data_IF_963397960188
#
_entry.id   IF_963397960188
#
_cell.length_a   1.000
_cell.length_b   1.000
_cell.length_c   1.000
_cell.angle_alpha   90.00
_cell.angle_beta   90.00
_cell.angle_gamma   90.00
#
_symmetry.space_group_name_H-M   'P 1'
#
loop_
_entity.id
_entity.type
_entity.pdbx_description
1 polymer ?
#
# COMPACT_ATOMS: atom_id res chain seq x y z
N UNK A 1 31.90 0.56 1.50
CA UNK A 1 30.84 -1.06 1.45
C UNK A 1 30.91 -0.90 0.13
N UNK A 2 31.05 -2.32 -0.70
CA UNK A 2 30.89 -2.83 -1.78
C UNK A 2 29.12 -2.64 -1.98
N UNK A 3 29.02 -2.04 -3.25
CA UNK A 3 27.12 -1.89 -3.55
C UNK A 3 26.78 -3.66 -3.23
N UNK A 4 25.42 -4.06 -2.98
CA UNK A 4 24.79 -5.19 -3.29
C UNK A 4 25.25 -5.54 -4.87
N UNK A 5 25.69 -6.88 -5.34
CA UNK A 5 25.46 -7.21 -6.91
C UNK A 5 23.94 -6.73 -7.37
N UNK A 6 22.98 -7.27 -6.55
CA UNK A 6 21.75 -7.17 -6.96
C UNK A 6 20.95 -6.76 -5.89
N UNK A 7 19.86 -6.29 -6.08
CA UNK A 7 18.58 -6.00 -5.53
C UNK A 7 17.31 -6.79 -6.48
N UNK A 8 16.73 -7.72 -5.70
CA UNK A 8 15.45 -8.42 -5.81
C UNK A 8 14.04 -8.08 -5.33
N UNK A 9 13.19 -7.54 -6.04
CA UNK A 9 12.05 -7.23 -5.18
C UNK A 9 10.92 -8.62 -5.87
N UNK A 10 10.05 -8.80 -5.04
CA UNK A 10 9.28 -9.87 -4.98
C UNK A 10 7.93 -9.02 -4.38
N UNK A 11 6.91 -9.33 -5.50
CA UNK A 11 5.50 -8.10 -5.16
C UNK A 11 4.18 -9.29 -5.80
N UNK A 12 3.18 -8.73 -5.54
CA UNK A 12 1.87 -8.88 -6.09
C UNK A 12 1.85 -8.61 -7.59
N UNK A 13 1.65 -8.88 -8.74
CA UNK A 13 1.52 -8.55 -9.36
C UNK A 13 -0.57 -7.89 -9.97
N UNK A 14 -0.41 -6.77 -8.62
CA UNK A 14 -2.07 -6.63 -8.35
C UNK A 14 -1.50 -4.60 -8.33
N UNK A 15 -2.62 -4.39 -9.19
CA UNK A 15 -2.42 -2.91 -8.88
C UNK A 15 -3.01 -2.21 -7.71
N UNK A 16 -2.23 -0.99 -7.49
CA UNK A 16 -2.16 -0.70 -5.75
C UNK A 16 -1.32 -0.30 -5.35
N UNK A 17 -1.53 0.40 -4.05
CA UNK A 17 -0.41 1.38 -3.62
C UNK A 17 1.27 0.64 -3.45
N UNK A 18 0.84 -1.01 -2.62
CA UNK A 18 2.32 -1.91 -3.02
C UNK A 18 3.21 -1.74 -4.34
N UNK A 19 2.47 -1.95 -5.15
CA UNK A 19 3.13 -2.00 -6.74
C UNK A 19 3.58 -0.64 -7.00
N UNK A 20 2.91 0.41 -7.08
CA UNK A 20 3.10 2.10 -6.97
C UNK A 20 4.40 2.47 -6.46
N UNK A 21 4.48 2.57 -4.76
CA UNK A 21 5.58 2.61 -4.26
C UNK A 21 6.60 2.04 -4.50
N UNK A 22 6.96 0.94 -4.96
CA UNK A 22 8.24 -0.11 -5.74
C UNK A 22 8.45 0.75 -7.06
N UNK A 23 7.58 0.99 -7.94
CA UNK A 23 8.01 1.65 -9.03
C UNK A 23 8.20 2.83 -8.62
N UNK A 24 7.80 3.90 -8.41
CA UNK A 24 8.55 5.00 -7.70
C UNK A 24 9.69 4.88 -7.12
N UNK A 25 10.43 4.07 -6.16
CA UNK A 25 11.57 3.77 -5.81
C UNK A 25 12.60 3.31 -7.48
N UNK A 26 11.74 2.87 -7.50
CA UNK A 26 12.85 2.27 -9.29
C UNK A 26 12.79 3.45 -10.17
N UNK A 27 11.86 3.91 -10.75
CA UNK A 27 12.18 5.25 -11.15
C UNK A 27 13.12 6.35 -10.85
N UNK A 28 13.31 6.52 -9.84
CA UNK A 28 14.33 7.85 -8.86
C UNK A 28 14.91 7.20 -8.60
N UNK A 29 15.79 5.76 -8.45
CA UNK A 29 17.23 4.93 -8.19
C UNK A 29 18.25 6.05 -8.79
N UNK A 30 19.42 5.78 -7.81
CA UNK A 30 20.90 6.38 -8.71
C UNK A 30 21.06 5.27 -9.65
N UNK A 31 21.59 5.89 -10.90
CA UNK A 31 21.65 5.44 -12.42
C UNK A 31 23.30 4.92 -12.27
N UNK A 32 23.69 4.92 -11.30
CA UNK A 32 24.84 4.02 -10.93
C UNK A 32 24.37 3.31 -9.74
N UNK A 33 24.08 2.16 -9.44
CA UNK A 33 24.00 1.21 -8.56
C UNK A 33 23.78 -0.20 -8.72
N UNK A 34 23.65 -0.91 -7.87
CA UNK A 34 22.89 -2.90 -7.63
C UNK A 34 22.52 -2.33 -9.45
N UNK A 35 21.99 -3.95 -10.09
CA UNK A 35 20.90 -4.32 -10.78
C UNK A 35 19.69 -4.55 -9.83
N UNK A 36 18.41 -3.92 -10.41
CA UNK A 36 17.35 -4.23 -9.83
C UNK A 36 16.64 -5.35 -10.57
N UNK A 37 16.05 -6.17 -9.96
CA UNK A 37 15.00 -7.27 -10.69
C UNK A 37 13.61 -7.30 -9.76
N UNK A 38 12.65 -7.37 -10.67
CA UNK A 38 11.12 -8.04 -10.13
C UNK A 38 10.93 -9.05 -10.39
N UNK A 39 10.29 -9.84 -9.42
CA UNK A 39 9.58 -10.82 -9.57
C UNK A 39 8.05 -10.39 -9.06
N UNK A 40 7.21 -10.92 -10.19
CA UNK A 40 6.15 -10.18 -9.82
C UNK A 40 5.31 -12.15 -10.07
N UNK A 41 4.17 -11.74 -8.72
CA UNK A 41 3.51 -13.04 -8.17
C UNK A 41 2.25 -13.04 -8.63
N UNK A 42 1.52 -13.65 -9.49
CA UNK A 42 0.39 -14.00 -10.11
C UNK A 42 -0.39 -14.74 -9.89
N UNK A 43 -1.27 -14.76 -9.25
CA UNK A 43 -3.08 -15.80 -8.73
C UNK A 43 -3.48 -15.49 -9.67
N UNK A 44 -3.84 -16.15 -10.85
CA UNK A 44 -4.72 -16.26 -11.65
C UNK A 44 -6.03 -16.82 -11.10
N UNK A 45 -6.58 -16.97 -10.04
CA UNK A 45 -7.82 -16.75 -9.27
C UNK A 45 -8.29 -15.59 -8.77
N UNK A 46 -7.00 -15.01 -8.72
CA UNK A 46 -7.47 -13.61 -8.24
C UNK A 46 -7.87 -12.64 -9.25
N UNK A 47 -9.09 -12.20 -9.51
CA UNK A 47 -9.64 -11.27 -10.13
C UNK A 47 -9.15 -9.34 -10.07
N UNK A 48 -7.91 -9.83 -9.07
CA UNK A 48 -7.11 -8.24 -9.28
C UNK A 48 -6.69 -7.80 -10.92
N UNK A 49 -7.00 -6.37 -10.61
CA UNK A 49 -6.33 -5.75 -12.13
C UNK A 49 -4.77 -5.45 -12.15
N UNK A 50 -4.19 -6.41 -13.07
CA UNK A 50 -2.59 -6.38 -13.45
C UNK A 50 -1.98 -5.36 -13.03
N UNK A 51 -0.93 -5.14 -12.49
CA UNK A 51 -0.22 -3.88 -12.24
C UNK A 51 0.72 -3.59 -13.95
N UNK A 52 0.47 -2.69 -14.95
CA UNK A 52 0.75 -2.42 -15.83
C UNK A 52 2.59 -2.57 -16.12
N UNK A 53 3.21 -2.51 -16.81
CA UNK A 53 4.74 -2.68 -16.71
C UNK A 53 5.67 -1.20 -17.15
N UNK A 54 5.62 -0.44 -16.06
CA UNK A 54 5.99 0.87 -16.09
C UNK A 54 7.70 0.52 -15.31
N UNK A 55 7.66 -0.23 -14.77
CA UNK A 55 9.47 -0.59 -13.95
C UNK A 55 10.18 -0.37 -14.62
N UNK A 56 11.25 0.83 -14.39
CA UNK A 56 12.65 1.25 -14.97
C UNK A 56 13.44 -0.16 -13.89
N UNK A 57 13.55 -1.35 -14.65
CA UNK A 57 14.13 -2.38 -13.82
C UNK A 57 15.22 -2.92 -14.74
N UNK A 58 16.45 -3.72 -14.39
CA UNK A 58 17.25 -4.69 -15.51
C UNK A 58 16.84 -6.15 -15.66
N UNK A 59 15.52 -6.29 -14.80
CA UNK A 59 15.22 -7.81 -14.94
C UNK A 59 13.61 -7.73 -14.31
N UNK A 60 12.68 -8.09 -15.28
CA UNK A 60 11.67 -8.37 -14.79
C UNK A 60 10.93 -10.18 -14.99
N UNK A 61 10.39 -10.86 -13.82
CA UNK A 61 9.95 -12.41 -13.86
C UNK A 61 8.35 -12.30 -13.68
N UNK A 62 7.84 -13.33 -14.25
CA UNK A 62 6.39 -13.65 -13.49
C UNK A 62 6.10 -14.96 -13.28
N UNK A 63 5.55 -15.21 -12.04
CA UNK A 63 5.26 -16.57 -11.79
C UNK A 63 4.15 -16.65 -11.27
N UNK A 64 3.13 -17.36 -12.40
CA UNK A 64 2.48 -17.43 -12.36
C UNK A 64 1.65 -18.83 -11.62
N UNK A 65 0.64 -18.77 -11.07
CA UNK A 65 0.35 -19.72 -9.72
C UNK A 65 -1.61 -19.70 -9.72
N UNK A 66 -2.19 -20.77 -9.43
CA UNK A 66 -3.35 -20.85 -9.00
C UNK A 66 -3.62 -21.89 -7.75
N UNK A 67 -3.42 -20.58 -6.61
CA UNK A 67 -3.80 -21.23 -5.30
C UNK A 67 -5.13 -20.62 -4.64
N UNK A 68 -5.97 -22.05 -4.24
CA UNK A 68 -5.55 -22.91 -3.30
C UNK A 68 -5.32 -24.35 -4.41
N UNK A 69 -5.58 -23.76 -5.75
CA UNK A 69 -5.49 -25.65 -6.45
C UNK A 69 -4.33 -26.16 -6.27
N UNK A 70 -2.95 -25.61 -6.67
CA UNK A 70 -1.88 -26.45 -6.71
C UNK A 70 -1.45 -26.29 -5.38
N UNK A 71 -0.35 -27.44 -5.55
CA UNK A 71 0.78 -27.58 -4.39
C UNK A 71 1.45 -26.27 -4.03
N UNK A 72 1.16 -25.90 -3.05
CA UNK A 72 1.61 -24.79 -2.46
C UNK A 72 3.60 -24.93 -2.59
N UNK A 73 4.22 -26.11 -2.11
CA UNK A 73 5.32 -26.43 -2.59
C UNK A 73 5.75 -26.18 -3.95
N UNK A 74 5.07 -26.39 -4.92
CA UNK A 74 5.74 -26.38 -6.16
C UNK A 74 5.54 -25.01 -6.49
N UNK A 75 4.57 -24.30 -6.02
CA UNK A 75 4.71 -22.80 -6.24
C UNK A 75 6.05 -22.25 -6.03
N UNK A 76 6.42 -22.48 -4.36
CA UNK A 76 7.30 -22.04 -3.71
C UNK A 76 8.25 -22.36 -4.27
N UNK A 77 8.82 -23.51 -4.96
CA UNK A 77 9.91 -23.61 -6.09
C UNK A 77 9.73 -22.95 -7.18
N UNK A 78 8.71 -22.70 -7.82
CA UNK A 78 9.09 -21.85 -8.77
C UNK A 78 9.60 -20.46 -8.73
N UNK A 79 8.54 -20.04 -7.48
CA UNK A 79 9.47 -18.33 -6.90
C UNK A 79 10.75 -19.01 -6.95
N UNK A 80 11.18 -19.49 -5.99
CA UNK A 80 12.77 -19.66 -5.99
C UNK A 80 13.28 -19.35 -7.12
N UNK A 81 13.17 -19.89 -8.27
CA UNK A 81 13.60 -20.24 -9.30
C UNK A 81 13.58 -19.12 -10.18
N UNK A 82 12.65 -17.96 -10.02
CA UNK A 82 12.45 -16.91 -10.78
C UNK A 82 13.80 -16.00 -9.51
N UNK A 83 14.32 -16.08 -8.77
CA UNK A 83 14.84 -15.23 -7.87
C UNK A 83 16.14 -15.55 -8.65
N UNK A 84 16.77 -14.38 -8.75
CA UNK A 84 17.76 -14.15 -9.28
C UNK A 84 19.10 -15.08 -8.98
N UNK A 85 20.11 -15.50 -9.15
CA UNK A 85 21.19 -16.46 -8.39
C UNK A 85 22.42 -15.09 -7.95
N UNK A 86 23.10 -15.31 -6.91
CA UNK A 86 23.99 -14.38 -6.21
C UNK A 86 23.85 -13.37 -5.37
N UNK A 87 24.79 -12.85 -4.43
CA UNK A 87 24.52 -12.32 -2.97
C UNK A 87 24.07 -10.99 -3.35
N UNK A 88 23.30 -10.17 -2.56
CA UNK A 88 22.57 -9.08 -2.64
C UNK A 88 21.51 -9.07 -1.48
N UNK A 89 20.53 -8.08 -2.35
CA UNK A 89 19.06 -8.03 -1.47
C UNK A 89 17.95 -8.66 -2.29
N UNK A 90 16.74 -9.21 -1.00
CA UNK A 90 15.85 -9.77 -1.83
C UNK A 90 14.83 -8.90 -0.44
N UNK A 91 13.63 -8.34 -1.46
CA UNK A 91 13.04 -7.57 -0.60
C UNK A 91 11.33 -8.15 -0.89
N UNK A 92 11.44 -8.39 0.27
CA UNK A 92 10.14 -9.39 0.45
C UNK A 92 8.57 -8.48 0.94
N UNK A 93 7.47 -8.70 0.25
CA UNK A 93 6.54 -7.35 0.34
C UNK A 93 5.28 -8.23 0.98
N UNK A 94 5.06 -9.59 0.89
CA UNK A 94 4.08 -10.32 1.45
C UNK A 94 4.35 -11.74 1.57
N UNK A 95 3.46 -12.17 2.12
CA UNK A 95 3.59 -13.95 2.59
C UNK A 95 4.34 -14.82 1.69
N UNK A 96 3.72 -14.65 0.46
CA UNK A 96 4.30 -15.53 -0.36
C UNK A 96 5.89 -16.06 -0.59
N UNK A 97 6.53 -14.70 -0.66
CA UNK A 97 8.14 -14.64 -0.44
C UNK A 97 8.63 -14.86 0.96
N UNK A 98 7.81 -14.84 1.79
CA UNK A 98 8.50 -14.66 3.55
C UNK A 98 8.06 -16.85 3.60
N UNK A 99 6.53 -17.22 2.68
CA UNK A 99 6.91 -18.94 2.71
C UNK A 99 7.82 -19.76 1.74
N UNK A 100 8.29 -18.98 1.03
CA UNK A 100 9.10 -19.18 0.12
C UNK A 100 10.82 -19.59 1.24
N UNK A 101 10.83 -18.52 1.65
CA UNK A 101 12.31 -18.60 2.45
C UNK A 101 11.91 -19.68 3.74
N UNK A 102 10.96 -20.02 3.78
CA UNK A 102 10.49 -21.57 4.81
C UNK A 102 11.57 -22.90 4.17
N UNK A 103 11.61 -22.48 2.93
CA UNK A 103 12.41 -24.13 1.71
C UNK A 103 13.38 -23.60 1.04
N UNK A 104 13.85 -22.54 1.09
CA UNK A 104 14.92 -22.03 0.31
C UNK A 104 15.81 -21.10 0.79
N UNK A 105 17.15 -20.87 0.97
CA UNK A 105 17.97 -19.72 1.47
C UNK A 105 17.96 -19.22 -0.34
N UNK A 106 17.96 -17.67 0.00
CA UNK A 106 18.64 -17.43 -1.36
C UNK A 106 19.56 -16.67 -1.20
N UNK A 107 20.65 -16.95 -0.06
CA UNK A 107 22.07 -16.20 0.30
C UNK A 107 22.29 -15.17 0.19
N UNK A 108 21.04 -14.03 0.29
CA UNK A 108 20.86 -12.75 0.01
C UNK A 108 20.34 -12.49 1.73
N UNK A 109 20.59 -10.79 2.05
CA UNK A 109 19.79 -10.34 2.84
C UNK A 109 18.57 -10.13 2.53
N UNK A 110 17.99 -10.30 3.74
CA UNK A 110 16.26 -10.51 3.40
C UNK A 110 15.63 -9.23 4.38
N UNK A 111 14.98 -8.44 3.35
CA UNK A 111 14.23 -7.46 3.58
C UNK A 111 12.98 -7.43 3.61
N UNK A 112 11.64 -7.25 4.57
CA UNK A 112 10.59 -7.44 5.10
C UNK A 112 10.03 -6.30 5.26
N UNK A 113 9.37 -5.71 4.17
CA UNK A 113 8.67 -4.31 3.96
C UNK A 113 7.13 -4.75 4.89
N UNK A 114 6.72 -3.83 5.37
CA UNK A 114 5.25 -3.62 6.21
C UNK A 114 4.60 -2.67 5.42
N UNK A 115 3.97 -3.12 4.56
CA UNK A 115 2.78 -2.30 3.70
C UNK A 115 1.51 -1.09 4.98
N UNK A 116 1.32 -1.96 5.86
CA UNK A 116 0.22 -1.29 6.78
C UNK A 116 0.19 -1.74 7.82
N UNK A 117 -0.22 -1.44 8.84
CA UNK A 117 0.13 -1.11 10.25
C UNK A 117 -1.53 -2.31 10.63
N UNK A 118 -1.46 -3.49 10.39
CA UNK A 118 -2.01 -4.29 10.71
C UNK A 118 -1.70 -5.35 11.23
N UNK A 119 -2.31 -6.42 11.64
CA UNK A 119 -2.10 -7.53 12.24
C UNK A 119 -1.55 -8.21 11.52
N UNK A 120 -2.13 -8.51 10.63
CA UNK A 120 -1.40 -9.32 8.93
C UNK A 120 0.26 -9.00 9.29
N UNK A 121 0.58 -7.91 9.16
CA UNK A 121 1.78 -7.85 8.39
C UNK A 121 2.78 -7.68 10.01
N UNK A 122 2.36 -7.66 11.01
CA UNK A 122 2.99 -8.17 12.14
C UNK A 122 3.01 -9.59 12.90
N UNK A 123 1.81 -9.91 12.17
CA UNK A 123 2.10 -12.00 12.36
C UNK A 123 2.93 -12.08 11.46
N UNK A 124 2.98 -11.80 10.20
CA UNK A 124 4.12 -12.09 9.40
C UNK A 124 5.48 -12.17 10.04
N UNK A 125 5.78 -10.94 10.29
CA UNK A 125 7.16 -10.65 10.87
C UNK A 125 7.56 -11.16 11.96
N UNK A 126 6.76 -11.52 12.78
CA UNK A 126 6.84 -12.04 14.08
C UNK A 126 7.43 -13.64 13.83
N UNK A 127 6.41 -14.30 12.96
CA UNK A 127 6.45 -15.84 12.26
C UNK A 127 7.75 -16.00 11.91
N UNK A 128 7.69 -15.01 10.72
CA UNK A 128 9.08 -15.12 9.94
C UNK A 128 10.75 -14.54 10.72
N UNK A 129 10.63 -13.90 11.74
CA UNK A 129 11.82 -13.12 12.37
C UNK A 129 12.96 -13.53 12.18
N UNK A 130 13.31 -15.59 12.09
CA UNK A 130 14.67 -15.52 12.17
C UNK A 130 15.07 -15.83 10.41
N UNK A 131 14.29 -15.85 9.42
CA UNK A 131 14.35 -15.48 7.79
C UNK A 131 14.87 -13.97 7.64
N UNK A 132 14.53 -12.99 8.27
CA UNK A 132 14.54 -12.02 8.13
C UNK A 132 15.83 -11.19 8.44
N UNK A 133 16.46 -10.57 7.85
CA UNK A 133 17.93 -10.06 7.91
C UNK A 133 17.42 -8.43 8.47
N UNK A 134 16.64 -7.42 7.94
CA UNK A 134 15.95 -6.23 8.49
C UNK A 134 14.12 -5.93 8.05
N UNK A 135 13.85 -5.64 9.12
CA UNK A 135 12.56 -4.78 8.83
C UNK A 135 12.23 -3.37 8.26
N UNK A 136 11.48 -3.02 7.08
CA UNK A 136 11.06 -1.51 7.03
C UNK A 136 9.70 -1.50 6.96
N UNK A 137 8.86 -0.08 8.19
CA UNK A 137 7.62 0.07 8.39
C UNK A 137 7.80 1.88 8.02
N UNK A 138 6.55 1.88 7.69
CA UNK A 138 6.07 2.96 7.03
C UNK A 138 5.68 3.85 7.65
N UNK A 139 5.68 4.01 9.26
CA UNK A 139 5.24 4.99 9.84
C UNK A 139 5.75 4.72 11.19
N UNK A 140 5.89 5.80 12.19
CA UNK A 140 6.54 5.87 13.37
C UNK A 140 5.36 5.09 14.31
N UNK A 141 4.42 5.01 14.24
CA UNK A 141 3.25 3.71 14.87
C UNK A 141 4.19 2.60 14.46
N UNK A 142 4.01 2.15 13.44
CA UNK A 142 4.44 0.81 13.24
C UNK A 142 5.58 0.33 13.54
N UNK A 143 6.98 1.59 13.85
CA UNK A 143 8.12 1.43 14.34
C UNK A 143 8.47 0.92 15.72
N UNK A 144 7.24 2.10 16.34
CA UNK A 144 7.19 1.58 17.93
C UNK A 144 6.56 0.17 18.50
N UNK A 145 5.72 -0.43 17.52
CA UNK A 145 4.62 -1.45 17.85
C UNK A 145 5.57 -2.56 17.25
N UNK A 146 6.33 -2.67 16.31
CA UNK A 146 7.16 -3.82 16.11
C UNK A 146 8.27 -3.67 16.73
N UNK A 147 9.04 -2.58 17.04
CA UNK A 147 10.17 -2.45 18.59
C UNK A 147 9.42 -3.34 19.71
N UNK A 148 8.35 -2.95 19.72
CA UNK A 148 7.37 -3.90 20.82
C UNK A 148 7.80 -4.67 21.34
N UNK A 149 7.30 -5.92 19.92
CA UNK A 149 6.94 -7.32 19.77
C UNK A 149 8.44 -7.61 19.56
N UNK A 150 9.19 -6.78 18.79
CA UNK A 150 10.52 -7.97 18.10
C UNK A 150 11.45 -6.83 19.30
N UNK A 151 11.47 -6.59 20.33
CA UNK A 151 12.91 -5.59 21.22
C UNK A 151 13.86 -6.21 20.74
N UNK A 152 14.61 -7.34 20.94
CA UNK A 152 15.91 -7.77 20.15
C UNK A 152 15.90 -7.57 18.96
N UNK A 153 15.23 -7.07 18.10
CA UNK A 153 15.72 -6.84 16.74
C UNK A 153 15.40 -4.69 16.62
N UNK A 154 15.03 -4.02 17.25
CA UNK A 154 15.23 -2.85 17.57
C UNK A 154 16.03 -1.98 16.62
N UNK A 155 17.42 -2.61 16.31
CA UNK A 155 18.61 -1.95 15.41
C UNK A 155 18.21 -2.26 13.96
N UNK A 156 17.40 -3.36 13.87
CA UNK A 156 17.20 -3.61 12.50
C UNK A 156 15.72 -3.33 11.74
N UNK A 157 14.92 -2.71 12.71
CA UNK A 157 13.98 -2.42 12.29
C UNK A 157 13.76 -1.02 11.74
N UNK A 158 13.56 -0.17 10.38
CA UNK A 158 13.72 0.63 10.02
C UNK A 158 12.68 1.40 9.67
N UNK A 159 12.38 2.69 10.28
CA UNK A 159 11.39 3.24 10.00
C UNK A 159 11.48 3.90 8.46
N UNK A 160 11.12 3.87 7.31
CA UNK A 160 11.44 4.17 5.85
C UNK A 160 9.90 4.36 5.36
N UNK A 161 9.24 5.69 5.15
CA UNK A 161 8.08 5.56 4.29
C UNK A 161 8.41 5.90 3.13
N UNK A 162 7.82 5.31 2.05
CA UNK A 162 7.69 5.55 0.87
C UNK A 162 7.01 7.09 0.44
N UNK A 163 7.77 7.88 -0.68
CA UNK A 163 7.67 9.34 -1.14
C UNK A 163 6.45 9.23 -1.63
N UNK A 164 6.63 10.14 -2.59
CA UNK A 164 5.68 10.66 -3.37
C UNK A 164 6.37 11.35 -4.99
N UNK A 165 5.79 11.50 -5.87
CA UNK A 165 6.34 12.11 -6.92
C UNK A 165 5.88 13.62 -6.56
N UNK A 166 6.35 14.81 -7.34
CA UNK A 166 6.04 15.86 -7.37
C UNK A 166 4.56 16.00 -7.94
N UNK A 167 3.79 16.61 -7.61
CA UNK A 167 2.46 16.66 -8.86
C UNK A 167 2.87 17.49 -9.90
N UNK A 168 2.51 17.36 -10.88
CA UNK A 168 2.98 18.10 -12.14
C UNK A 168 1.94 19.23 -12.22
N UNK A 169 1.08 19.44 -11.40
CA UNK A 169 -0.09 20.69 -11.53
C UNK A 169 -0.95 20.41 -9.99
N UNK A 170 -0.77 22.09 -9.44
CA UNK A 170 -1.51 22.21 -8.30
C UNK A 170 -3.05 22.39 -8.00
N UNK A 171 -3.41 22.38 -7.34
CA UNK A 171 -5.13 22.10 -7.35
C UNK A 171 -5.54 24.16 -7.93
N UNK A 172 -6.29 23.82 -8.71
CA UNK A 172 -6.63 25.62 -9.36
C UNK A 172 -7.90 26.31 -8.36
N UNK A 173 -7.65 27.28 -8.30
CA UNK A 173 -8.88 27.63 -7.24
C UNK A 173 -10.09 27.36 -7.92
N UNK A 174 -11.60 26.71 -7.42
CA UNK A 174 -12.41 26.91 -7.78
C UNK A 174 -13.58 28.35 -7.37
N UNK A 175 -14.05 28.38 -8.17
CA UNK A 175 -15.11 29.50 -7.69
C UNK A 175 -16.60 28.91 -7.55
N UNK A 176 -17.36 28.67 -6.81
CA UNK A 176 -18.42 27.77 -6.39
C UNK A 176 -18.38 27.06 -5.56
N UNK A 177 -19.33 25.77 -5.82
CA UNK A 177 -19.07 24.27 -5.16
C UNK A 177 -17.45 23.99 -4.84
N UNK A 178 -18.11 23.00 -3.02
CA UNK A 178 -16.21 22.70 -3.26
C UNK A 178 -16.60 21.16 -3.58
N UNK A 179 -15.51 20.80 -3.97
CA UNK A 179 -14.75 19.63 -5.01
C UNK A 179 -14.09 18.55 -4.51
N UNK A 180 -15.05 17.65 -3.74
CA UNK A 180 -14.62 16.20 -2.94
C UNK A 180 -14.31 15.83 -3.95
N UNK A 181 -13.06 14.68 -3.37
CA UNK A 181 -12.82 13.49 -3.84
C UNK A 181 -12.27 12.22 -2.89
N UNK A 182 -12.79 11.30 -3.48
CA UNK A 182 -12.70 10.19 -3.04
C UNK A 182 -11.78 8.99 -3.82
N UNK A 183 -10.85 8.77 -3.38
CA UNK A 183 -9.82 7.54 -3.76
C UNK A 183 -9.49 6.64 -3.47
N UNK A 184 -9.86 5.55 -3.56
CA UNK A 184 -9.75 4.23 -2.62
C UNK A 184 -10.54 3.22 -2.93
N UNK A 185 -10.00 1.29 -2.55
CA UNK A 185 -11.13 0.70 -3.11
C UNK A 185 -12.64 0.85 -2.21
N UNK A 186 -13.34 0.44 -3.02
CA UNK A 186 -15.01 0.75 -2.26
C UNK A 186 -15.78 -0.28 -1.69
N UNK A 187 -14.77 -0.27 -0.25
CA UNK A 187 -15.35 -1.43 0.79
C UNK A 187 -14.74 -0.65 2.40
N UNK A 188 -15.72 -1.57 3.29
CA UNK A 188 -16.04 -1.08 4.61
C UNK A 188 -14.65 -0.64 5.29
N UNK A 189 -13.32 -0.75 4.97
CA UNK A 189 -12.63 -0.63 5.51
C UNK A 189 -11.72 1.06 5.15
N UNK A 190 -12.14 1.53 3.74
CA UNK A 190 -12.26 2.39 3.29
C UNK A 190 -13.15 3.69 3.24
N UNK A 191 -14.41 3.08 4.17
CA UNK A 191 -15.16 4.17 4.57
C UNK A 191 -16.33 4.21 3.37
N UNK A 192 -16.02 3.86 2.26
CA UNK A 192 -16.53 4.31 1.01
C UNK A 192 -18.44 4.14 1.26
N UNK A 193 -19.24 3.35 2.02
CA UNK A 193 -20.56 3.21 2.57
C UNK A 193 -20.85 4.73 3.25
N UNK A 194 -19.84 5.64 3.99
CA UNK A 194 -20.01 6.64 4.59
C UNK A 194 -20.31 8.01 3.53
N UNK A 195 -19.90 7.94 2.45
CA UNK A 195 -19.83 8.98 2.03
C UNK A 195 -21.48 9.91 1.53
N UNK A 196 -22.63 8.84 1.34
CA UNK A 196 -23.26 9.38 1.21
C UNK A 196 -23.92 10.33 2.61
N UNK A 197 -23.89 9.85 3.38
CA UNK A 197 -24.02 9.84 5.14
C UNK A 197 -23.22 11.34 4.92
N UNK A 198 -22.64 11.52 4.59
CA UNK A 198 -21.24 12.74 4.68
C UNK A 198 -22.35 14.00 3.84
N UNK A 199 -22.38 13.59 2.86
CA UNK A 199 -22.91 14.44 1.85
C UNK A 199 -24.56 14.90 2.23
N UNK A 200 -25.45 13.73 2.85
CA UNK A 200 -26.40 14.32 3.64
C UNK A 200 -26.46 14.94 4.74
N UNK A 201 -25.49 15.07 5.17
CA UNK A 201 -25.06 16.13 6.77
C UNK A 201 -24.69 17.46 5.70
N UNK A 202 -23.53 17.56 5.38
CA UNK A 202 -23.26 18.76 4.35
C UNK A 202 -24.83 19.09 3.77
N UNK A 203 -25.47 18.72 3.03
CA UNK A 203 -26.68 19.23 2.50
C UNK A 203 -27.55 19.77 3.74
N UNK A 204 -28.08 19.20 4.67
CA UNK A 204 -28.56 19.74 6.07
C UNK A 204 -28.09 20.98 6.56
N UNK A 205 -26.70 21.09 6.19
CA UNK A 205 -26.02 22.08 6.28
C UNK A 205 -26.28 23.57 5.84
N UNK A 206 -26.97 23.14 4.30
CA UNK A 206 -26.61 24.35 3.41
C UNK A 206 -25.39 24.17 2.74
N UNK A 207 -24.51 23.72 3.11
CA UNK A 207 -23.43 23.24 1.88
C UNK A 207 -23.92 22.37 0.46
N UNK A 208 -23.34 22.70 -0.63
CA UNK A 208 -23.62 22.08 -1.59
C UNK A 208 -21.89 21.64 -1.99
N UNK A 209 -21.72 20.66 -2.38
CA UNK A 209 -20.44 19.71 -2.95
C UNK A 209 -20.70 19.19 -4.34
N UNK A 210 -19.75 19.38 -4.58
CA UNK A 210 -19.53 18.34 -6.01
C UNK A 210 -18.28 17.10 -5.70
N UNK A 211 -18.79 15.68 -5.73
CA UNK A 211 -17.97 14.79 -5.43
C UNK A 211 -17.75 13.70 -6.38
N UNK A 212 -16.85 13.54 -6.56
CA UNK A 212 -15.99 12.91 -7.47
C UNK A 212 -15.42 10.93 -6.52
N UNK A 213 -15.95 10.25 -7.04
CA UNK A 213 -15.14 9.15 -6.49
C UNK A 213 -14.70 8.13 -7.39
N UNK A 214 -13.47 7.43 -6.89
CA UNK A 214 -12.68 6.90 -7.96
C UNK A 214 -12.14 5.47 -7.08
N UNK A 215 -12.12 4.16 -7.81
CA UNK A 215 -12.05 2.66 -7.27
C UNK A 215 -13.18 2.01 -7.49
N UNK A 216 -13.10 1.19 -7.65
CA UNK A 216 -14.31 -0.54 -7.12
C UNK A 216 -14.25 -1.02 -6.19
N UNK A 217 -15.21 -1.64 -6.09
CA UNK A 217 -15.01 -3.03 -4.86
C UNK A 217 -16.02 -3.12 -3.99
N UNK A 218 -16.28 -4.39 -3.45
CA UNK A 218 -17.49 -5.10 -2.83
C UNK A 218 -18.76 -3.82 -2.63
N UNK A 219 -18.04 -2.66 -2.05
CA UNK A 219 -19.58 -1.96 -1.43
C UNK A 219 -20.16 -0.87 -2.63
N UNK A 220 -19.54 -0.92 -4.03
CA UNK A 220 -19.89 0.05 -5.10
C UNK A 220 -21.21 0.08 -5.26
N UNK A 221 -21.63 -0.57 -4.66
CA UNK A 221 -23.72 -0.55 -5.23
C UNK A 221 -24.00 0.12 -3.65
N UNK A 222 -23.81 0.12 -2.75
CA UNK A 222 -23.90 0.18 -1.58
C UNK A 222 -23.51 1.83 -1.73
N UNK A 223 -22.22 2.03 -1.70
CA UNK A 223 -22.25 3.45 -1.91
C UNK A 223 -22.67 4.45 -2.66
N UNK A 224 -23.26 3.93 -3.77
CA UNK A 224 -24.15 4.90 -4.88
C UNK A 224 -25.51 5.33 -3.91
N UNK A 225 -26.19 4.69 -2.68
CA UNK A 225 -27.45 4.50 -2.23
C UNK A 225 -26.96 5.81 -1.61
N UNK A 226 -28.74 6.54 -1.10
CA UNK A 226 -28.67 7.15 -0.01
C UNK A 226 -27.93 8.49 0.13
N UNK A 227 -27.64 8.96 -1.54
CA UNK A 227 -27.14 10.19 -1.70
C UNK A 227 -28.55 11.23 -2.07
N UNK A 228 -28.98 12.55 -1.46
CA UNK A 228 -29.42 13.40 -1.22
C UNK A 228 -29.83 13.53 -2.95
N UNK A 229 -28.80 14.63 -4.00
CA UNK A 229 -28.94 14.36 -5.34
C UNK A 229 -27.46 13.33 -5.89
N UNK A 230 -28.63 12.68 -6.55
CA UNK A 230 -27.51 11.70 -7.30
C UNK A 230 -26.75 12.15 -8.51
N UNK A 231 -27.08 12.87 -8.85
CA UNK A 231 -25.97 14.02 -9.73
C UNK A 231 -25.17 14.97 -8.94
N UNK A 232 -25.03 14.61 -7.83
CA UNK A 232 -23.66 15.72 -7.17
C UNK A 232 -22.85 14.75 -6.88
N UNK A 233 -22.35 12.91 -7.54
CA UNK A 233 -21.13 12.42 -7.03
C UNK A 233 -21.06 11.94 -8.38
N UNK A 234 -19.90 11.93 -9.43
CA UNK A 234 -19.10 11.70 -10.23
C UNK A 234 -18.59 10.22 -10.01
N UNK A 235 -18.95 9.13 -10.72
CA UNK A 235 -18.56 7.72 -10.14
C UNK A 235 -17.35 7.16 -11.05
N UNK A 236 -16.25 6.69 -11.44
CA UNK A 236 -15.30 6.47 -12.55
C UNK A 236 -15.28 5.37 -12.35
N UNK A 237 -15.51 4.67 -11.55
CA UNK A 237 -14.83 2.87 -10.93
C UNK A 237 -13.32 3.32 -10.99
N UNK A 238 -12.77 2.14 -11.27
CA UNK A 238 -11.33 1.74 -10.90
C UNK A 238 -10.63 2.68 -11.92
N UNK A 239 -9.48 3.64 -11.92
CA UNK A 239 -8.45 3.96 -12.92
C UNK A 239 -7.14 3.65 -12.47
N UNK A 240 -6.33 4.45 -13.89
CA UNK A 240 -4.81 3.90 -13.35
C UNK A 240 -4.25 5.05 -12.21
N UNK A 241 -3.17 4.82 -11.52
CA UNK A 241 -2.43 6.14 -11.24
C UNK A 241 -2.49 7.12 -12.16
N UNK A 242 -1.62 6.87 -12.93
CA UNK A 242 -1.73 8.64 -14.06
C UNK A 242 -3.34 9.43 -14.17
N UNK A 243 -4.06 8.58 -14.23
CA UNK A 243 -5.83 9.14 -14.46
C UNK A 243 -5.82 10.10 -12.83
N UNK A 244 -5.53 8.64 -11.92
CA UNK A 244 -5.89 9.28 -10.68
C UNK A 244 -5.07 10.84 -10.08
N UNK A 245 -3.81 10.90 -10.52
CA UNK A 245 -2.73 11.96 -10.54
C UNK A 245 -3.15 13.29 -11.37
N UNK A 246 -3.89 12.96 -12.64
CA UNK A 246 -4.39 13.87 -12.84
C UNK A 246 -5.52 14.80 -12.34
N UNK A 247 -6.92 14.00 -11.39
CA UNK A 247 -7.93 14.18 -10.90
C UNK A 247 -7.74 15.47 -9.54
N UNK A 248 -6.21 15.16 -9.27
CA UNK A 248 -6.35 15.66 -8.34
C UNK A 248 -6.02 17.43 -8.40
N UNK A 249 -5.48 17.88 -9.00
CA UNK A 249 -5.18 19.21 -9.45
C UNK A 249 -6.73 20.20 -9.90
N UNK A 250 -7.92 19.11 -9.89
CA UNK A 250 -9.47 19.83 -10.04
C UNK A 250 -10.19 19.12 -8.77
N UNK A 251 -9.86 19.52 -7.91
CA UNK A 251 -10.50 19.24 -6.21
C UNK A 251 -10.04 19.65 -5.20
N UNK A 252 -10.91 20.12 -4.40
CA UNK A 252 -10.11 21.28 -3.04
C UNK A 252 -10.22 20.14 -1.61
N UNK A 253 -10.78 19.27 -1.45
CA UNK A 253 -11.02 18.19 -0.78
C UNK A 253 -10.84 16.83 -0.80
N UNK A 254 -9.78 15.86 -0.15
CA UNK A 254 -9.38 14.71 -0.16
C UNK A 254 -10.32 14.15 0.92
N UNK A 255 -11.86 13.08 0.92
CA UNK A 255 -12.13 13.06 2.09
C UNK A 255 -11.79 11.27 1.86
N UNK A 256 -11.45 10.45 3.43
CA UNK A 256 -10.95 9.27 3.00
C UNK A 256 -11.45 8.93 4.67
N UNK A 257 -12.85 8.76 4.97
CA UNK A 257 -13.72 7.81 6.30
C UNK A 257 -13.56 6.70 6.81
N UNK A 258 -11.66 6.11 6.55
CA UNK A 258 -11.33 4.95 6.96
C UNK A 258 -11.56 4.73 8.29
N UNK A 259 -11.29 3.25 8.13
CA UNK A 259 -11.12 2.74 9.61
C UNK A 259 -9.90 1.52 9.74
N UNK A 260 -9.03 1.60 8.97
CA UNK A 260 -7.63 1.37 8.64
C UNK A 260 -6.93 1.85 7.41
N UNK A 261 -5.60 2.28 7.58
CA UNK A 261 -4.47 2.56 7.03
C UNK A 261 -3.31 2.28 7.58
N UNK A 262 -2.29 1.92 7.08
CA UNK A 262 -0.91 2.23 6.67
C UNK A 262 -0.19 3.68 6.56
N UNK A 263 0.51 3.71 5.57
CA UNK A 263 0.73 5.19 5.34
C UNK A 263 0.12 5.22 3.70
N UNK A 264 -1.24 6.03 4.07
CA UNK A 264 -2.16 6.62 2.63
C UNK A 264 -1.53 6.74 1.83
N UNK A 265 -1.24 6.40 0.64
CA UNK A 265 -0.78 7.13 -0.62
C UNK A 265 -1.47 7.72 -1.10
N UNK A 266 -2.96 7.90 -1.47
CA UNK A 266 -3.63 8.99 -1.74
C UNK A 266 -3.89 10.13 -1.32
N UNK A 267 -3.51 10.30 0.15
CA UNK A 267 -3.24 11.07 1.15
C UNK A 267 -1.88 12.04 0.48
N UNK A 268 -0.84 11.53 0.27
CA UNK A 268 0.28 12.15 0.05
C UNK A 268 0.33 12.74 -1.22
N UNK A 269 -0.60 11.83 -2.37
CA UNK A 269 -0.56 12.20 -3.93
C UNK A 269 -1.67 13.35 -3.67
N UNK A 270 -2.33 13.57 -3.02
CA UNK A 270 -3.02 14.45 -2.92
C UNK A 270 -3.18 15.56 -2.14
N UNK A 271 -2.35 15.67 -1.22
CA UNK A 271 -1.25 16.37 -0.25
C UNK A 271 -0.10 17.01 -1.46
N UNK A 272 -0.41 16.74 -2.00
CA UNK A 272 1.49 16.81 -2.90
C UNK A 272 0.93 18.04 -4.34
N UNK A 273 -0.45 17.80 -4.76
CA UNK A 273 -1.46 18.52 -5.34
C UNK A 273 -2.08 19.65 -4.73
N UNK A 274 -1.83 19.64 -3.69
CA UNK A 274 -2.38 20.95 -2.23
C UNK A 274 -3.94 20.49 -2.61
N UNK A 275 -4.15 19.41 -2.29
CA UNK A 275 -5.70 18.82 -2.35
C UNK A 275 -5.43 18.84 -0.57
N UNK A 276 -6.57 19.15 -0.07
CA UNK A 276 -6.74 19.14 1.74
C UNK A 276 -7.26 18.04 1.87
N UNK A 277 -6.42 17.23 2.98
CA UNK A 277 -7.23 16.23 3.31
C UNK A 277 -8.13 15.70 4.36
N UNK A 278 -8.69 15.60 4.68
CA UNK A 278 -10.20 15.58 5.92
C UNK A 278 -10.31 14.31 5.33
N UNK A 279 -9.77 13.41 6.62
CA UNK A 279 -9.58 11.52 7.01
C UNK A 279 -9.14 10.98 8.23
N UNK A 280 -9.80 10.18 8.10
CA UNK A 280 -9.83 9.54 9.74
C UNK A 280 -8.74 9.52 10.54
N UNK A 281 -8.98 10.18 12.01
CA UNK A 281 -7.81 9.83 12.76
C UNK A 281 -7.31 8.48 13.16
N UNK A 282 -6.97 7.67 12.55
CA UNK A 282 -6.28 6.53 12.70
C UNK A 282 -4.95 6.53 13.63
N UNK A 283 -4.58 5.55 14.60
CA UNK A 283 -3.26 5.51 15.00
C UNK A 283 -2.69 4.83 14.08
N UNK A 284 -2.13 4.98 12.59
CA UNK A 284 -0.89 5.21 11.93
C UNK A 284 -0.41 6.24 11.15
N UNK A 285 0.28 6.11 9.89
CA UNK A 285 0.76 6.65 9.55
C UNK A 285 0.03 7.86 8.80
N UNK A 286 -1.09 8.53 9.12
CA UNK A 286 -2.05 9.37 8.85
C UNK A 286 -1.48 10.61 9.51
N UNK A 287 -1.06 10.10 10.94
CA UNK A 287 -0.78 11.34 12.10
C UNK A 287 1.13 11.63 11.53
N UNK A 288 1.39 10.95 10.36
CA UNK A 288 2.89 11.24 10.55
C UNK A 288 2.73 12.18 8.98
N UNK A 289 1.73 12.32 8.13
CA UNK A 289 1.42 12.75 7.31
C UNK A 289 0.13 14.52 7.31
N UNK A 290 -0.18 14.03 7.91
CA UNK A 290 -1.61 15.39 8.26
C UNK A 290 -1.29 15.71 9.37
N UNK A 291 -1.02 17.16 9.70
CA UNK A 291 -1.14 18.12 10.96
C UNK A 291 -2.52 18.58 11.04
N UNK A 292 -2.94 18.20 12.04
CA UNK A 292 -4.73 18.66 12.59
C UNK A 292 -4.74 20.52 12.49
N UNK A 293 -5.56 21.20 11.53
CA UNK A 293 -5.90 22.38 11.79
C UNK A 293 -4.58 22.72 10.87
N UNK A 294 -3.79 22.78 10.82
CA UNK A 294 -2.81 23.46 9.72
C UNK A 294 -2.55 22.76 8.15
N UNK A 295 -2.85 21.42 8.22
CA UNK A 295 -2.41 20.58 6.17
C UNK A 295 -3.38 20.06 6.32
N UNK A 296 -4.58 19.83 7.12
CA UNK A 296 -5.94 18.89 7.26
C UNK A 296 -6.63 18.84 8.25
N UNK A 297 -7.49 17.70 8.46
CA UNK A 297 -8.55 17.50 9.16
C UNK A 297 -8.38 16.08 9.50
N UNK A 298 -8.56 15.44 10.94
CA UNK A 298 -8.49 14.54 11.54
C UNK A 298 -9.90 14.16 12.24
N UNK A 299 -10.78 13.69 11.32
CA UNK A 299 -12.46 13.17 12.10
C UNK A 299 -12.08 12.24 13.47
N UNK A 300 -12.93 11.68 13.87
CA UNK A 300 -12.79 10.36 14.57
C UNK A 300 -13.79 9.46 13.34
N UNK A 301 -12.77 8.28 13.16
CA UNK A 301 -13.23 6.98 12.42
C UNK A 301 -14.86 6.85 12.57
N UNK A 302 -15.84 6.54 11.70
CA UNK A 302 -16.76 6.91 11.55
C UNK A 302 -17.96 7.67 11.70
N UNK A 303 -17.64 8.80 12.38
CA UNK A 303 -18.18 10.03 12.84
C UNK A 303 -18.48 11.20 11.63
N UNK A 304 -19.53 10.60 11.05
CA UNK A 304 -20.02 11.38 9.71
C UNK A 304 -20.31 13.24 9.89
N UNK A 305 -20.45 13.78 11.46
CA UNK A 305 -20.95 14.72 11.73
C UNK A 305 -19.53 15.21 11.48
N UNK A 306 -18.50 14.83 12.40
CA UNK A 306 -17.51 15.60 11.97
C UNK A 306 -16.95 15.63 10.98
N UNK A 307 -16.65 14.53 9.68
CA UNK A 307 -16.46 14.72 8.50
C UNK A 307 -17.21 15.98 7.66
N UNK A 308 -18.31 16.46 8.17
CA UNK A 308 -19.42 17.08 7.98
C UNK A 308 -18.68 18.18 8.03
N UNK A 309 -18.62 18.76 9.51
CA UNK A 309 -18.03 19.59 9.56
C UNK A 309 -16.82 20.69 9.71
N UNK A 310 -16.13 19.26 9.05
CA UNK A 310 -14.61 19.63 8.71
C UNK A 310 -14.91 20.48 7.49
N UNK A 311 -15.36 19.81 6.30
CA UNK A 311 -15.72 19.85 4.84
C UNK A 311 -16.32 21.65 5.18
N UNK A 312 -17.34 21.80 5.86
CA UNK A 312 -17.94 22.74 5.94
C UNK A 312 -17.22 24.48 5.99
N UNK A 313 -16.33 23.63 7.42
CA UNK A 313 -15.49 24.97 7.54
C UNK A 313 -14.62 24.87 6.68
N UNK A 314 -14.26 23.97 5.81
CA UNK A 314 -13.41 24.58 4.54
C UNK A 314 -14.29 25.58 3.47
N UNK A 315 -15.83 24.93 3.35
CA UNK A 315 -16.45 25.87 2.11
C UNK A 315 -16.82 26.82 2.56
N UNK A 316 -16.78 27.54 3.79
CA UNK A 316 -17.57 28.93 4.84
C UNK A 316 -16.17 29.76 4.24
N UNK A 317 -14.88 29.29 4.17
CA UNK A 317 -13.50 29.43 4.53
C UNK A 317 -12.29 29.84 3.40
N UNK A 318 -12.78 30.29 2.20
CA UNK A 318 -12.03 30.09 1.14
C UNK A 318 -10.30 30.13 1.33
N UNK A 319 -10.14 31.36 2.55
CA UNK A 319 -8.89 31.96 2.67
C UNK A 319 -8.30 30.45 3.85
N UNK A 320 -9.21 29.97 4.79
CA UNK A 320 -8.20 28.75 5.02
C UNK A 320 -7.87 27.59 4.35
N UNK A 321 -9.64 27.45 3.04
CA UNK A 321 -8.82 26.53 2.59
C UNK A 321 -7.40 26.36 2.07
N UNK A 322 -7.41 27.72 1.10
CA UNK A 322 -6.03 28.08 0.57
C UNK A 322 -4.74 27.67 1.00
N UNK A 323 -5.08 28.48 2.48
CA UNK A 323 -3.73 28.01 3.36
C UNK A 323 -3.55 27.24 4.01
N UNK A 324 -4.40 26.06 4.42
CA UNK A 324 -3.94 24.37 4.24
C UNK A 324 -3.68 23.69 2.99
N UNK A 325 -4.12 24.09 1.99
CA UNK A 325 -3.77 23.53 0.55
C UNK A 325 -2.38 23.72 0.24
N UNK A 326 -1.83 25.23 0.85
CA UNK A 326 -0.51 25.32 1.20
C UNK A 326 0.36 24.57 1.65
N UNK A 327 0.20 24.56 3.19
CA UNK A 327 0.89 24.15 3.99
C UNK A 327 0.63 22.31 3.91
N UNK A 328 -0.47 21.82 3.48
CA UNK A 328 -0.46 20.57 3.03
C UNK A 328 0.52 19.84 1.69
N UNK A 329 0.27 20.82 0.75
CA UNK A 329 1.82 20.62 -0.25
C UNK A 329 3.21 20.92 0.10
N UNK A 330 3.44 21.85 1.06
CA UNK A 330 4.86 21.93 1.76
C UNK A 330 5.10 20.88 2.78
N UNK A 331 4.04 20.36 3.70
CA UNK A 331 4.52 19.19 4.06
C UNK A 331 4.99 17.87 3.75
N UNK A 332 4.32 17.91 2.53
CA UNK A 332 4.45 16.43 1.68
C UNK A 332 5.79 16.57 0.90
N UNK A 333 6.41 17.57 -0.07
CA UNK A 333 7.18 17.77 -0.33
C UNK A 333 8.22 17.99 0.67
N UNK A 334 8.52 18.49 2.00
CA UNK A 334 9.64 18.77 2.65
C UNK A 334 9.76 17.22 2.99
N UNK A 335 9.03 16.05 3.42
CA UNK A 335 9.44 15.15 4.23
C UNK A 335 8.87 13.72 3.28
N UNK A 336 8.54 13.63 2.17
CA UNK A 336 8.12 12.93 1.38
C UNK A 336 7.63 12.75 -0.15
N UNK A 337 9.01 13.21 -0.33
CA UNK A 337 9.97 13.24 -1.58
C UNK A 337 10.70 12.19 -2.14
N UNK A 338 9.85 11.65 -2.98
CA UNK A 338 10.25 10.37 -3.83
C UNK A 338 11.65 9.99 -4.05
N UNK A 339 12.49 11.36 -4.21
CA UNK A 339 13.98 10.95 -4.53
C UNK A 339 14.20 11.00 -2.99
N UNK A 340 14.43 11.74 -2.00
CA UNK A 340 14.86 11.35 -0.34
C UNK A 340 14.24 10.27 -0.42
N UNK A 341 13.54 9.42 -0.60
CA UNK A 341 13.01 8.43 0.21
C UNK A 341 13.91 7.07 -0.53
N UNK A 342 13.84 7.06 -1.71
CA UNK A 342 14.63 6.26 -2.87
C UNK A 342 16.11 6.09 -2.48
N UNK A 343 16.42 7.32 -2.04
CA UNK A 343 18.08 7.54 -1.84
C UNK A 343 18.32 6.73 -0.57
N UNK A 344 17.36 6.52 0.40
CA UNK A 344 17.19 5.91 1.81
C UNK A 344 17.15 4.81 1.70
N UNK A 345 16.35 4.18 0.53
CA UNK A 345 16.48 2.46 0.46
C UNK A 345 17.60 2.12 -0.62
N UNK A 346 18.66 3.26 -1.37
CA UNK A 346 19.79 2.66 -1.55
C UNK A 346 20.52 2.69 -0.64
N UNK A 347 20.68 3.35 0.26
CA UNK A 347 21.52 3.32 1.59
C UNK A 347 21.24 2.27 2.73
N UNK A 348 20.03 2.02 2.53
CA UNK A 348 19.58 0.60 3.33
C UNK A 348 20.73 -0.57 2.85
N UNK A 349 19.93 -0.66 1.31
CA UNK A 349 20.58 -1.38 0.31
C UNK A 349 22.34 -1.80 0.68
N UNK A 350 22.78 -0.88 0.34
CA UNK A 350 24.11 -0.75 0.74
C UNK A 350 25.07 -1.30 2.21
N UNK A 351 23.83 -1.24 2.80
CA UNK A 351 24.32 -1.74 4.16
C UNK A 351 24.00 -3.77 4.26
N UNK A 352 23.85 -4.11 2.75
CA UNK A 352 23.65 -5.18 2.92
C UNK A 352 24.56 -6.92 3.63
N UNK A 353 25.65 -6.54 3.34
CA UNK A 353 26.88 -7.32 3.88
C UNK A 353 26.99 -7.25 5.45
N UNK A 354 26.81 -6.03 6.31
CA UNK A 354 27.10 -5.75 7.44
C UNK A 354 25.22 -6.41 7.80
N UNK A 355 24.15 -6.16 7.49
CA UNK A 355 22.94 -6.73 7.77
C UNK A 355 22.75 -8.71 7.79
N UNK A 356 23.00 -8.43 6.33
CA UNK A 356 22.85 -9.97 6.33
C UNK A 356 22.90 -11.23 7.37
N UNK A 357 21.58 -11.98 7.32
CA UNK A 357 21.98 -12.86 8.68
C UNK A 357 21.88 -14.17 8.10
N UNK A 358 22.91 -15.31 8.42
CA UNK A 358 22.24 -16.79 7.70
C UNK A 358 21.27 -17.44 7.86
N UNK A 359 20.40 -17.87 7.19
CA UNK A 359 19.54 -18.50 7.31
C UNK A 359 19.96 -19.71 8.65
N UNK A 360 18.63 -19.93 10.01
CA UNK A 360 18.67 -20.81 10.66
C UNK A 360 18.66 -22.24 10.09
N UNK A 361 19.56 -23.46 10.61
CA UNK A 361 19.23 -24.71 9.95
C UNK A 361 17.99 -25.50 9.90
N UNK A 362 17.28 -25.40 11.09
CA UNK A 362 15.80 -25.33 11.28
C UNK A 362 15.10 -24.39 11.50
N UNK A 363 14.07 -24.75 9.89
CA UNK A 363 12.77 -23.54 10.17
C UNK A 363 11.65 -24.65 10.24
N UNK A 364 10.91 -24.11 11.42
CA UNK A 364 9.74 -24.51 11.80
C UNK A 364 8.27 -24.74 11.27
N UNK A 365 8.38 -23.22 10.33
CA UNK A 365 7.44 -23.00 9.80
C UNK A 365 6.73 -24.01 8.89
N UNK A 366 5.51 -24.14 8.92
CA UNK A 366 4.89 -25.27 7.96
C UNK A 366 3.66 -24.12 7.16
N UNK A 367 3.48 -24.24 6.06
CA UNK A 367 2.59 -23.71 5.53
C UNK A 367 1.57 -24.70 4.67
N UNK A 368 0.56 -24.37 4.11
CA UNK A 368 -0.94 -24.94 3.24
C UNK A 368 -1.63 -26.02 4.17
N UNK A 369 -1.80 -27.13 3.03
CA UNK A 369 -3.03 -27.96 4.00
C UNK A 369 -2.44 -29.06 3.91
N UNK A 370 -2.63 -30.24 4.48
CA UNK A 370 -2.33 -31.98 4.42
C UNK A 370 -2.09 -32.00 2.90
N UNK A 371 -2.63 -31.43 1.60
CA UNK A 371 -1.90 -32.36 0.71
C UNK A 371 -0.55 -30.97 -0.35
N UNK A 372 -0.26 -30.35 0.61
CA UNK A 372 0.73 -29.83 0.22
C UNK A 372 2.11 -29.76 0.77
N UNK A 373 2.57 -31.11 0.57
CA UNK A 373 3.48 -31.76 0.69
C UNK A 373 4.78 -31.25 -0.44
N UNK A 374 6.09 -31.37 -0.14
CA UNK A 374 7.36 -31.45 -0.80
C UNK A 374 7.05 -32.25 -1.87
N UNK A 375 7.05 -33.58 -1.64
CA UNK A 375 6.84 -35.27 -2.27
C UNK A 375 5.51 -35.20 -3.08
N UNK A 376 4.69 -34.68 -2.94
CA UNK A 376 2.99 -35.16 -3.52
C UNK A 376 3.33 -33.84 -4.91
N UNK A 377 3.23 -34.49 -6.01
CA UNK A 377 3.29 -34.19 -7.67
C UNK A 377 2.48 -32.85 -7.58
N UNK A 378 2.23 -31.68 -8.08
CA UNK A 378 1.37 -31.05 -8.66
C UNK A 378 0.30 -31.39 -9.06
N UNK A 379 0.07 -32.09 -10.17
CA UNK A 379 -0.86 -32.85 -10.99
C UNK A 379 -1.58 -33.24 -9.74
N UNK A 380 -1.34 -34.26 -9.32
CA UNK A 380 -1.94 -35.32 -8.26
C UNK A 380 -2.61 -34.42 -7.31
N UNK A 381 -2.12 -32.69 -6.63
CA UNK A 381 -2.71 -32.26 -6.00
C UNK A 381 -4.02 -31.79 -6.55
N UNK A 382 -3.73 -30.89 -7.76
CA UNK A 382 -4.65 -30.33 -8.74
C UNK A 382 -5.69 -31.26 -9.06
N UNK A 383 -5.80 -32.77 -9.02
CA UNK A 383 -6.63 -33.48 -9.72
C UNK A 383 -7.43 -33.64 -8.49
N UNK A 384 -6.64 -34.38 -7.03
CA UNK A 384 -7.63 -34.31 -5.74
C UNK A 384 -7.95 -33.16 -5.00
N UNK A 385 -7.79 -31.91 -5.41
CA UNK A 385 -8.82 -30.49 -5.13
C UNK A 385 -9.61 -30.48 -6.37
N UNK A 386 -9.75 -30.90 -7.38
CA UNK A 386 -10.66 -30.53 -8.57
C UNK A 386 -12.40 -31.58 -8.06
N UNK A 387 -11.65 -33.11 -7.12
CA UNK A 387 -12.69 -33.64 -7.21
C UNK A 387 -13.38 -33.41 -5.74
N UNK A 388 -12.57 -32.60 -5.01
CA UNK A 388 -13.40 -32.23 -3.74
C UNK A 388 -14.36 -31.41 -3.70
N UNK A 389 -14.13 -30.54 -4.82
CA UNK A 389 -15.12 -29.05 -4.83
C UNK A 389 -14.25 -27.90 -3.55
N UNK A 390 -12.68 -27.79 -3.52
CA UNK A 390 -12.07 -26.43 -2.90
C UNK A 390 -13.16 -25.46 -2.82
N UNK A 391 -14.06 -25.29 -2.04
CA UNK A 391 -14.82 -23.91 -1.51
C UNK A 391 -13.13 -23.11 -1.28
N UNK A 392 -13.24 -21.70 -2.22
CA UNK A 392 -11.87 -20.78 -1.32
C UNK A 392 -12.50 -20.88 0.00
N UNK A 393 -11.27 -20.71 0.91
CA UNK A 393 -10.89 -20.50 2.25
C UNK A 393 -10.96 -18.83 2.27
N UNK A 394 -12.36 -18.45 3.11
CA UNK A 394 -13.12 -17.16 3.07
C UNK A 394 -11.50 -16.17 3.54
N UNK A 395 -11.16 -15.63 2.54
CA UNK A 395 -10.17 -14.79 2.98
C UNK A 395 -10.20 -14.16 4.57
N UNK A 396 -9.69 -14.21 5.28
CA UNK A 396 -9.28 -13.84 6.58
C UNK A 396 -9.51 -12.66 6.47
N UNK A 397 -10.99 -11.98 7.33
CA UNK A 397 -11.23 -10.86 7.45
C UNK A 397 -10.55 -9.41 8.10
#
# INVERSE_FOLDING_TARGET
MNAPASVVWVLPDKLGGVAVNVADVLAHRASRGPAHHVVLTDNRLSHDVRFEDRMRVDGLHRVQYTLPSENLHAVLRRLARAVPPGPGVLVANDWLELAMLSIHDPGRMVIFILHGDYDYYYDLAVAHEPLISAFVVLTRFGHEHLSQLLPHRRETIFHQPFGVPRAARLRSEGLGHLRLLFVGRLDRAKGAHLLSGIDAQLHRSGIAARWTVVGDGPCAAEARTGWVEPTSALWLGARSNLEVLSLYAHHDVLVLPSRAEGLPRAVLEGMSAGVVPVVSDLPCGIRDIVEPGRSGFLPRPGDIAEFAEAIAALASDRRRLEAMSQAAHQAVHERFDVRHHAAHFEALFARWASLFRPRPEHVALRYGSRLDQPWLPNALVKTLRAVRGVRQPAQAR
#
